data_IF_437036241759
#
_entry.id   IF_437036241759
#
_cell.length_a   1.000
_cell.length_b   1.000
_cell.length_c   1.000
_cell.angle_alpha   90.00
_cell.angle_beta   90.00
_cell.angle_gamma   90.00
#
_symmetry.space_group_name_H-M   'P 1'
#
loop_
_entity.id
_entity.type
_entity.pdbx_description
1 polymer ?
#
# COMPACT_ATOMS: atom_id res chain seq x y z
N UNK A 1 -0.05 19.49 -34.02
CA UNK A 1 -0.56 18.58 -32.76
C UNK A 1 0.73 17.71 -32.40
N UNK A 2 1.27 17.85 -31.04
CA UNK A 2 2.24 17.33 -30.43
C UNK A 2 1.38 15.95 -29.91
N UNK A 3 2.41 14.84 -30.30
CA UNK A 3 2.11 13.81 -29.71
C UNK A 3 2.25 13.21 -28.23
N UNK A 4 1.28 13.35 -27.12
CA UNK A 4 1.84 13.10 -25.77
C UNK A 4 1.52 11.73 -25.87
N UNK A 5 2.34 11.61 -25.00
CA UNK A 5 2.07 9.50 -24.01
C UNK A 5 1.88 9.86 -23.00
N UNK A 6 1.02 9.30 -22.24
CA UNK A 6 0.14 9.63 -20.86
C UNK A 6 0.75 8.63 -20.73
N UNK A 7 1.42 7.81 -19.25
CA UNK A 7 1.61 6.96 -19.05
C UNK A 7 0.82 7.06 -17.10
N UNK A 8 -0.64 6.86 -16.76
CA UNK A 8 -0.81 6.84 -15.77
C UNK A 8 -0.23 5.79 -14.72
N UNK A 9 0.49 4.70 -15.00
CA UNK A 9 0.67 3.34 -14.39
C UNK A 9 2.05 3.69 -13.43
N UNK A 10 2.72 4.85 -14.26
CA UNK A 10 4.15 5.09 -13.91
C UNK A 10 4.10 6.60 -12.70
N UNK A 11 3.32 7.73 -13.40
CA UNK A 11 3.48 9.04 -13.42
C UNK A 11 2.28 9.57 -12.73
N UNK A 12 2.02 10.29 -11.86
CA UNK A 12 0.77 10.80 -11.66
C UNK A 12 0.63 12.16 -12.22
N UNK A 13 -0.45 12.42 -13.04
CA UNK A 13 -0.62 13.70 -14.22
C UNK A 13 -1.25 14.50 -13.35
N UNK A 14 -0.47 16.18 -13.19
CA UNK A 14 -2.01 17.11 -12.67
C UNK A 14 -2.75 17.41 -13.17
N UNK A 15 -3.80 17.82 -13.39
CA UNK A 15 -4.92 18.30 -13.42
C UNK A 15 -4.91 19.37 -14.91
N UNK A 16 -3.36 20.52 -13.95
CA UNK A 16 -3.33 21.34 -14.63
C UNK A 16 -2.60 21.05 -16.33
N UNK A 17 -2.21 20.15 -16.83
CA UNK A 17 -1.98 19.20 -17.81
C UNK A 17 -3.13 19.03 -18.72
N UNK A 18 -4.11 18.90 -18.35
CA UNK A 18 -5.41 19.00 -19.27
C UNK A 18 -6.52 20.41 -18.74
N UNK A 19 -5.75 21.11 -18.36
CA UNK A 19 -6.45 22.76 -18.46
C UNK A 19 -7.08 23.18 -17.07
N UNK A 20 -7.04 22.16 -16.14
CA UNK A 20 -7.03 22.58 -14.54
C UNK A 20 -6.63 23.87 -13.55
N UNK A 21 -7.23 23.85 -13.32
CA UNK A 21 -6.67 25.29 -12.39
C UNK A 21 -5.87 24.71 -11.25
N UNK A 22 -5.81 23.83 -10.71
CA UNK A 22 -5.15 23.38 -9.48
C UNK A 22 -4.07 21.80 -9.72
N UNK A 23 -3.24 22.00 -8.78
CA UNK A 23 -2.30 20.40 -9.16
C UNK A 23 -2.74 19.54 -8.34
N UNK A 24 -3.66 19.35 -8.55
CA UNK A 24 -4.54 17.87 -7.53
C UNK A 24 -4.10 16.93 -9.00
N UNK A 25 -4.05 15.62 -8.70
CA UNK A 25 -4.07 14.54 -9.41
C UNK A 25 -5.11 14.45 -9.93
N UNK A 26 -5.20 13.83 -11.14
CA UNK A 26 -6.20 13.75 -12.25
C UNK A 26 -7.26 12.80 -12.19
N UNK A 27 -8.26 13.01 -12.26
CA UNK A 27 -9.48 12.06 -11.93
C UNK A 27 -9.55 11.70 -13.00
N UNK A 28 -9.13 10.26 -13.49
CA UNK A 28 -8.72 9.34 -14.57
C UNK A 28 -10.76 9.20 -14.88
N UNK A 29 -11.47 9.19 -14.12
CA UNK A 29 -12.67 8.79 -14.53
C UNK A 29 -13.85 10.39 -14.88
N UNK A 30 -13.29 10.95 -14.60
CA UNK A 30 -13.79 12.72 -15.33
C UNK A 30 -13.93 12.04 -16.45
N UNK A 31 -15.53 12.23 -17.39
CA UNK A 31 -15.63 12.20 -18.41
C UNK A 31 -15.02 13.41 -19.44
N UNK A 32 -14.59 14.40 -18.88
CA UNK A 32 -13.82 15.23 -20.29
C UNK A 32 -12.32 15.19 -20.01
N UNK A 33 -11.68 13.90 -18.92
CA UNK A 33 -10.43 13.70 -18.82
C UNK A 33 -10.37 12.62 -19.96
N UNK A 34 -11.43 12.24 -19.90
CA UNK A 34 -11.92 10.46 -21.20
C UNK A 34 -11.74 10.74 -22.54
N UNK A 35 -12.42 12.08 -22.94
CA UNK A 35 -12.49 12.90 -24.01
C UNK A 35 -11.01 13.48 -24.97
N UNK A 36 -10.57 13.85 -23.86
CA UNK A 36 -9.41 14.49 -24.06
C UNK A 36 -8.02 12.88 -24.66
N UNK A 37 -8.00 11.96 -23.75
CA UNK A 37 -7.38 10.80 -24.28
C UNK A 37 -8.01 9.85 -25.69
N UNK A 38 -9.33 10.20 -26.07
CA UNK A 38 -9.49 9.76 -27.05
C UNK A 38 -9.63 10.72 -28.33
N UNK A 39 -8.63 11.97 -28.16
CA UNK A 39 -8.21 11.75 -29.16
C UNK A 39 -7.03 11.73 -29.87
N UNK A 40 -7.13 11.74 -31.31
CA UNK A 40 -6.05 10.87 -32.31
C UNK A 40 -5.04 11.69 -32.49
N UNK A 41 -3.91 11.04 -31.55
CA UNK A 41 -2.88 11.24 -31.72
C UNK A 41 -2.52 11.33 -29.89
N UNK A 42 -3.05 11.06 -29.39
CA UNK A 42 -2.81 10.59 -27.97
C UNK A 42 -2.41 9.50 -27.69
N UNK A 43 -1.96 9.05 -27.19
CA UNK A 43 -1.52 7.37 -26.65
C UNK A 43 -1.67 7.29 -24.82
N UNK A 44 -2.29 6.89 -24.10
CA UNK A 44 -2.88 6.62 -22.63
C UNK A 44 -2.61 5.19 -22.64
N UNK A 45 -1.80 4.36 -21.49
CA UNK A 45 -1.51 3.62 -20.68
C UNK A 45 -2.25 3.53 -19.85
N UNK A 46 -3.32 3.05 -19.30
CA UNK A 46 -3.90 2.80 -18.53
C UNK A 46 -3.79 1.56 -17.61
N UNK A 47 -3.33 1.71 -15.81
CA UNK A 47 -3.65 -0.12 -15.19
C UNK A 47 -4.80 -0.36 -15.28
N UNK A 48 -4.85 -1.79 -15.08
CA UNK A 48 -5.84 -2.63 -14.94
C UNK A 48 -6.82 -2.20 -14.19
N UNK A 49 -6.75 -1.44 -13.23
CA UNK A 49 -7.91 -0.73 -12.70
C UNK A 49 -7.84 0.93 -12.75
N UNK A 50 -8.77 1.54 -13.55
CA UNK A 50 -8.41 2.98 -13.56
C UNK A 50 -9.21 4.06 -12.02
N UNK A 51 -9.69 3.25 -11.61
CA UNK A 51 -9.60 3.98 -10.36
C UNK A 51 -8.30 4.15 -9.45
N UNK A 52 -8.15 5.10 -8.62
CA UNK A 52 -7.23 5.39 -7.18
C UNK A 52 -7.83 5.17 -6.13
N UNK A 53 -6.95 5.10 -5.32
CA UNK A 53 -7.55 4.44 -3.87
C UNK A 53 -8.35 5.51 -3.33
N UNK A 54 -7.88 6.72 -3.53
CA UNK A 54 -8.88 7.77 -3.27
C UNK A 54 -9.48 8.21 -3.74
N UNK A 55 -10.08 7.92 -5.11
CA UNK A 55 -11.04 8.81 -5.71
C UNK A 55 -12.15 7.70 -5.88
N UNK A 56 -13.02 9.30 -5.28
CA UNK A 56 -14.61 8.94 -4.75
C UNK A 56 -15.27 8.57 -6.46
N UNK A 57 -15.96 7.54 -6.56
CA UNK A 57 -16.70 7.43 -7.54
C UNK A 57 -18.08 8.20 -7.94
N UNK A 58 -18.34 9.74 -8.16
CA UNK A 58 -19.52 10.83 -8.47
C UNK A 58 -20.22 9.73 -9.25
N UNK A 59 -19.66 9.19 -10.48
CA UNK A 59 -20.69 9.01 -11.45
C UNK A 59 -20.97 7.14 -11.37
N UNK A 60 -20.88 6.67 -10.26
CA UNK A 60 -21.95 5.76 -9.44
C UNK A 60 -23.17 5.54 -9.79
N UNK A 61 -23.52 4.24 -10.98
CA UNK A 61 -25.06 4.35 -11.34
C UNK A 61 -25.99 3.47 -9.74
N UNK A 62 -25.38 3.25 -8.81
CA UNK A 62 -25.90 2.51 -7.38
C UNK A 62 -25.67 3.26 -6.17
N UNK A 63 -26.22 3.77 -5.64
CA UNK A 63 -25.69 4.22 -4.30
C UNK A 63 -25.02 3.40 -3.50
N UNK A 64 -23.71 4.26 -3.12
CA UNK A 64 -22.62 3.36 -2.01
C UNK A 64 -23.17 3.20 -0.70
N UNK A 65 -22.85 1.92 -0.45
CA UNK A 65 -22.07 0.92 -1.33
C UNK A 65 -22.40 0.05 -2.33
N UNK A 66 -22.05 0.22 -3.41
CA UNK A 66 -22.49 -0.52 -4.51
C UNK A 66 -21.92 -1.74 -4.40
N UNK A 67 -22.42 -2.78 -5.62
CA UNK A 67 -22.23 -4.04 -5.23
C UNK A 67 -21.05 -4.33 -6.50
N UNK A 68 -20.00 -5.26 -6.44
CA UNK A 68 -19.60 -5.49 -7.43
C UNK A 68 -19.80 -5.37 -9.17
N UNK A 69 -19.06 -4.76 -10.02
CA UNK A 69 -19.25 -4.48 -11.14
C UNK A 69 -18.49 -4.65 -12.09
N UNK A 70 -18.30 -4.64 -13.00
CA UNK A 70 -17.60 -4.45 -14.78
C UNK A 70 -16.63 -3.09 -13.85
N UNK A 71 -17.17 -2.25 -13.76
CA UNK A 71 -16.18 -1.64 -13.56
C UNK A 71 -15.59 -1.24 -12.24
N UNK A 72 -16.20 -1.83 -11.16
CA UNK A 72 -15.38 -1.98 -9.65
C UNK A 72 -15.74 -3.30 -9.16
N UNK A 73 -14.50 -4.25 -9.69
CA UNK A 73 -14.47 -5.21 -9.22
C UNK A 73 -15.34 -6.31 -8.11
N UNK A 74 -14.51 -5.28 -6.89
CA UNK A 74 -15.12 -5.85 -5.61
C UNK A 74 -16.10 -4.62 -4.84
N UNK A 75 -16.89 -3.81 -5.92
CA UNK A 75 -17.62 -2.57 -5.51
C UNK A 75 -17.06 -1.44 -5.10
N UNK A 76 -17.90 -0.70 -4.46
CA UNK A 76 -17.50 0.70 -3.39
C UNK A 76 -17.66 0.46 -1.80
N UNK A 77 -16.80 0.95 -1.18
CA UNK A 77 -17.17 1.48 0.25
C UNK A 77 -18.32 2.53 -0.05
N UNK A 78 -18.40 2.64 1.60
CA UNK A 78 -19.19 4.09 2.04
C UNK A 78 -19.14 4.87 1.46
N UNK A 79 -17.65 5.63 0.91
CA UNK A 79 -17.59 7.07 0.14
C UNK A 79 -17.57 6.48 -1.06
N UNK A 80 -17.88 5.31 -1.91
CA UNK A 80 -17.77 5.41 -3.31
C UNK A 80 -16.66 5.49 -3.91
N UNK A 81 -15.56 5.09 -2.91
CA UNK A 81 -14.19 4.38 -3.08
C UNK A 81 -14.10 3.17 -3.27
N UNK A 82 -13.46 2.93 -4.58
CA UNK A 82 -12.89 1.06 -4.98
C UNK A 82 -12.28 0.24 -4.06
N UNK A 83 -12.82 -0.81 -3.72
CA UNK A 83 -12.74 -1.42 -2.83
C UNK A 83 -11.62 -2.08 -3.31
N UNK A 84 -11.43 -3.04 -4.73
CA UNK A 84 -10.16 -3.23 -5.39
C UNK A 84 -8.75 -2.37 -5.85
N UNK A 85 -9.04 -1.55 -5.70
CA UNK A 85 -8.19 -0.01 -5.75
C UNK A 85 -7.30 0.14 -3.99
N UNK A 86 -7.74 0.31 -3.71
CA UNK A 86 -7.83 -0.16 -2.17
C UNK A 86 -6.78 -1.02 -1.51
N UNK A 87 -7.39 -2.05 -1.79
CA UNK A 87 -6.70 -3.45 -1.23
C UNK A 87 -5.38 -3.30 -2.49
N UNK A 88 -4.96 -3.15 -3.49
CA UNK A 88 -4.01 -3.60 -4.17
C UNK A 88 -2.68 -2.02 -3.55
N UNK A 89 -3.51 -1.18 -3.33
CA UNK A 89 -2.98 0.09 -2.86
C UNK A 89 -2.14 -0.47 -1.10
N UNK A 90 -3.27 -1.29 -0.34
CA UNK A 90 -2.63 -1.10 1.44
C UNK A 90 -1.77 -2.97 0.74
N UNK A 91 -1.91 -3.63 -0.49
CA UNK A 91 -1.14 -4.69 -0.56
C UNK A 91 0.39 -4.09 -0.77
N UNK A 92 0.37 -3.12 -1.66
CA UNK A 92 1.77 -2.47 -2.01
C UNK A 92 2.27 -1.99 -0.94
N UNK A 93 1.76 -1.34 -0.13
CA UNK A 93 2.57 -0.49 1.12
C UNK A 93 2.76 -1.57 1.84
N UNK A 94 2.12 -2.85 2.24
CA UNK A 94 2.31 -3.80 3.07
C UNK A 94 3.30 -4.93 3.14
N UNK A 95 3.63 -5.15 1.60
CA UNK A 95 4.88 -5.78 0.86
C UNK A 95 6.15 -4.89 1.00
N UNK A 96 6.34 -3.72 0.38
CA UNK A 96 7.06 -2.77 0.36
C UNK A 96 7.94 -2.55 2.02
N UNK A 97 7.21 -2.46 3.26
CA UNK A 97 7.14 -2.15 4.27
C UNK A 97 8.02 -3.60 4.97
N UNK A 98 7.55 -4.94 4.52
CA UNK A 98 7.51 -5.96 5.21
C UNK A 98 9.15 -6.00 4.03
N UNK A 99 9.20 -5.82 3.20
CA UNK A 99 10.68 -5.74 2.24
C UNK A 99 11.65 -4.94 3.14
N UNK A 100 11.23 -3.95 3.16
CA UNK A 100 12.24 -2.50 3.89
C UNK A 100 12.56 -3.36 5.66
N UNK A 101 11.44 -3.32 6.41
CA UNK A 101 11.85 -4.56 7.69
C UNK A 101 12.76 -5.69 7.43
N UNK A 102 12.74 -6.74 6.56
CA UNK A 102 13.70 -7.82 6.35
C UNK A 102 15.07 -7.19 6.01
N UNK A 103 15.30 -6.39 4.99
CA UNK A 103 16.48 -5.38 4.79
C UNK A 103 16.74 -4.92 5.93
N UNK A 104 16.52 -4.35 6.47
CA UNK A 104 16.78 -3.91 7.86
C UNK A 104 17.52 -4.87 9.42
N UNK A 105 16.50 -5.99 8.90
CA UNK A 105 16.43 -6.73 10.10
C UNK A 105 17.86 -7.49 9.83
N UNK A 106 18.18 -8.05 8.43
CA UNK A 106 19.29 -9.06 7.65
C UNK A 106 20.36 -7.91 7.93
N UNK A 107 20.43 -6.95 7.84
CA UNK A 107 21.79 -6.04 8.64
C UNK A 107 21.87 -5.99 9.28
N UNK A 108 21.20 -5.84 10.41
CA UNK A 108 21.43 -5.68 12.01
C UNK A 108 21.98 -7.28 12.65
N UNK A 109 21.45 -7.76 11.93
CA UNK A 109 21.39 -9.19 12.25
C UNK A 109 22.81 -9.73 12.02
N UNK A 110 23.47 -9.55 10.78
CA UNK A 110 24.25 -10.13 10.21
C UNK A 110 25.61 -8.59 10.98
N UNK A 111 25.16 -7.59 11.27
CA UNK A 111 26.33 -7.06 11.68
C UNK A 111 26.44 -7.35 13.28
N UNK A 112 25.66 -7.92 13.70
CA UNK A 112 25.23 -8.29 15.74
C UNK A 112 25.92 -9.83 15.59
N UNK A 113 25.45 -10.93 14.57
CA UNK A 113 26.20 -11.87 14.81
C UNK A 113 27.84 -12.02 13.66
N UNK A 114 28.28 -10.97 13.15
CA UNK A 114 29.97 -10.58 12.81
C UNK A 114 30.57 -10.45 14.20
N UNK A 115 29.85 -9.37 14.65
CA UNK A 115 30.45 -9.34 16.42
C UNK A 115 30.30 -10.09 16.86
N UNK A 116 29.77 -10.91 17.54
CA UNK A 116 29.01 -12.04 18.26
C UNK A 116 30.23 -13.25 18.03
N UNK A 117 30.88 -13.33 16.28
CA UNK A 117 31.37 -14.55 16.17
C UNK A 117 33.12 -14.10 16.58
N UNK A 118 33.16 -12.46 16.67
CA UNK A 118 34.83 -11.72 16.32
C UNK A 118 35.28 -11.83 17.96
N UNK A 119 34.49 -10.90 18.54
CA UNK A 119 34.87 -10.94 19.90
C UNK A 119 34.64 -12.24 20.38
N UNK A 120 33.65 -13.43 20.61
CA UNK A 120 33.47 -14.71 20.80
C UNK A 120 33.41 -14.65 22.79
N UNK A 121 33.41 -15.35 23.72
CA UNK A 121 33.18 -15.60 24.94
C UNK A 121 32.78 -14.49 25.35
N UNK A 122 33.13 -13.42 26.63
CA UNK A 122 32.09 -12.77 27.25
C UNK A 122 30.71 -11.81 26.39
N UNK A 123 31.28 -11.81 25.09
CA UNK A 123 30.05 -10.53 24.50
C UNK A 123 29.40 -11.48 23.99
N UNK A 124 29.44 -12.14 23.78
CA UNK A 124 28.06 -13.74 23.40
C UNK A 124 27.50 -13.67 23.97
N UNK A 125 27.92 -14.24 25.26
CA UNK A 125 27.17 -14.27 26.77
C UNK A 125 25.88 -12.92 27.00
N UNK A 126 26.83 -11.86 26.74
CA UNK A 126 25.60 -10.94 27.17
C UNK A 126 24.82 -10.49 25.95
N UNK A 127 25.24 -10.76 24.96
CA UNK A 127 24.52 -10.37 23.93
C UNK A 127 23.03 -11.17 23.61
N UNK A 128 23.30 -12.96 24.51
CA UNK A 128 22.04 -14.01 24.06
C UNK A 128 21.63 -13.05 25.37
N UNK A 129 21.96 -13.02 26.46
CA UNK A 129 21.17 -12.67 27.48
C UNK A 129 20.33 -11.21 27.13
N UNK A 130 20.34 -10.14 26.23
CA UNK A 130 20.02 -9.31 25.94
C UNK A 130 19.07 -9.84 25.20
N UNK A 131 19.33 -10.69 24.03
CA UNK A 131 18.07 -11.21 23.15
C UNK A 131 17.14 -12.04 23.64
N UNK A 132 17.42 -12.97 25.15
CA UNK A 132 16.90 -13.85 25.48
C UNK A 132 15.61 -13.03 26.40
N UNK A 133 15.96 -11.74 27.51
CA UNK A 133 15.01 -10.92 28.10
C UNK A 133 14.57 -10.20 26.83
N UNK A 134 14.29 -10.19 25.67
CA UNK A 134 13.91 -9.19 24.82
C UNK A 134 12.79 -10.33 24.25
N UNK A 135 13.22 -11.16 23.85
CA UNK A 135 12.72 -12.08 23.70
C UNK A 135 11.44 -12.61 24.44
N UNK A 136 11.66 -12.89 25.99
CA UNK A 136 10.59 -13.13 27.36
C UNK A 136 9.38 -12.01 27.09
N UNK A 137 10.14 -10.69 26.93
CA UNK A 137 8.93 -9.84 27.09
C UNK A 137 7.91 -10.03 26.15
N UNK A 138 8.15 -10.44 24.99
CA UNK A 138 7.60 -10.44 23.73
C UNK A 138 6.32 -11.89 23.92
N UNK A 139 6.86 -12.94 24.55
CA UNK A 139 6.26 -14.44 24.85
C UNK A 139 5.07 -14.03 25.87
N UNK A 140 5.46 -13.30 26.91
CA UNK A 140 4.51 -13.24 28.43
C UNK A 140 3.02 -12.51 27.76
N UNK A 141 3.01 -11.68 26.60
CA UNK A 141 1.88 -10.83 26.53
C UNK A 141 1.12 -12.25 26.06
N UNK A 142 1.08 -13.29 25.50
CA UNK A 142 0.11 -13.77 25.24
C UNK A 142 -0.22 -14.94 25.72
N UNK A 143 0.62 -14.90 26.97
CA UNK A 143 0.64 -16.27 27.91
C UNK A 143 -0.77 -15.56 29.16
N UNK A 144 -0.75 -14.32 28.96
CA UNK A 144 -1.84 -13.79 30.14
C UNK A 144 -3.25 -14.12 29.41
N UNK A 145 -3.80 -13.90 28.66
CA UNK A 145 -4.65 -14.38 28.21
C UNK A 145 -5.50 -15.54 27.93
N UNK A 146 -4.51 -16.47 28.38
CA UNK A 146 -4.98 -18.24 28.81
C UNK A 146 -4.96 -18.46 29.73
N UNK A 147 -4.94 -17.40 30.63
CA UNK A 147 -4.97 -17.79 31.75
C UNK A 147 -6.16 -17.34 32.88
N UNK A 148 -6.99 -16.78 32.33
CA UNK A 148 -7.94 -16.31 33.15
C UNK A 148 -8.84 -17.44 33.60
N UNK A 149 -9.10 -17.50 34.88
CA UNK A 149 -9.52 -18.88 35.34
C UNK A 149 -10.67 -19.03 34.71
N UNK A 150 -11.13 -20.01 34.76
CA UNK A 150 -12.75 -20.39 34.81
C UNK A 150 -13.42 -20.75 35.97
N UNK A 151 -13.78 -19.61 36.74
CA UNK A 151 -14.46 -19.73 37.72
C UNK A 151 -15.65 -19.93 37.34
N UNK A 152 -16.22 -21.43 37.66
CA UNK A 152 -17.40 -21.99 37.45
C UNK A 152 -17.98 -21.64 39.49
#
# INVERSE_FOLDING_TARGET
MLFRSFVPIVQDVPETTFGGDFETPTDYLDPFIEQQFSQPGNFALYPLNRSHFKTINYFAKYPNPAPPSADNWLGTDDRGRDVFARLLYGFRVSVLFGLALTVVGVVIGVLAGAVQGFYGGRTDLVLQRLIEIWGSMRSEEHTSELQSPMYL
#
